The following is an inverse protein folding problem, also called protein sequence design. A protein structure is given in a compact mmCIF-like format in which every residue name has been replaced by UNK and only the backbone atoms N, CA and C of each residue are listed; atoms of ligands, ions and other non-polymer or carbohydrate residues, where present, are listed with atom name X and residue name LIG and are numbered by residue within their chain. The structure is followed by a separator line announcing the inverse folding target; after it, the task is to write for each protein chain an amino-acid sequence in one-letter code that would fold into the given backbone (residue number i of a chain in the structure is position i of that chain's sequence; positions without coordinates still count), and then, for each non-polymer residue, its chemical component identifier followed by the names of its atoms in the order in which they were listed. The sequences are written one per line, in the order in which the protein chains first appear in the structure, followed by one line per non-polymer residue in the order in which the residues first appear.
data_IF_785024281499
#
_entry.id   IF_785024281499
#
_cell.length_a   1.000
_cell.length_b   1.000
_cell.length_c   1.000
_cell.angle_alpha   90.00
_cell.angle_beta   90.00
_cell.angle_gamma   90.00
#
_symmetry.space_group_name_H-M   'P 1'
#
loop_
_entity.id
_entity.type
_entity.pdbx_description
1 polymer ?
#
# COMPACT_ATOMS: atom_id res chain seq x y z
N UNK A 1 18.24 -40.93 18.51
CA UNK A 1 18.67 -40.10 17.46
C UNK A 1 18.24 -38.56 17.50
N UNK A 2 18.74 -37.26 17.54
CA UNK A 2 18.31 -36.24 17.72
C UNK A 2 18.03 -35.67 16.32
N UNK A 3 17.23 -34.99 16.19
CA UNK A 3 16.98 -34.74 14.52
C UNK A 3 17.28 -32.93 14.77
N UNK A 4 18.36 -33.07 14.17
CA UNK A 4 19.33 -31.89 14.06
C UNK A 4 17.78 -30.78 13.26
N UNK A 5 17.64 -29.43 13.47
CA UNK A 5 16.76 -28.63 12.86
C UNK A 5 18.16 -27.95 11.73
N UNK A 6 17.39 -27.15 10.70
CA UNK A 6 17.84 -26.85 9.94
C UNK A 6 19.07 -25.28 10.61
N UNK A 7 19.92 -25.04 9.79
CA UNK A 7 20.42 -23.77 10.17
C UNK A 7 19.61 -22.49 9.63
N UNK A 8 19.12 -21.45 10.45
CA UNK A 8 18.56 -20.61 10.30
C UNK A 8 18.82 -19.99 8.60
N UNK A 9 18.63 -19.88 7.65
CA UNK A 9 19.27 -18.88 6.48
C UNK A 9 20.31 -17.92 6.59
N UNK A 10 21.56 -18.06 6.63
CA UNK A 10 22.65 -17.25 7.08
C UNK A 10 22.89 -15.94 6.36
N UNK A 11 22.23 -15.67 5.62
CA UNK A 11 22.45 -14.19 5.34
C UNK A 11 20.43 -13.61 4.71
N UNK A 12 21.17 -12.46 6.84
CA UNK A 12 20.30 -11.48 7.12
C UNK A 12 21.17 -10.13 7.07
N UNK A 13 21.72 -10.02 5.72
CA UNK A 13 22.07 -8.89 5.48
C UNK A 13 21.47 -7.69 5.26
N UNK A 14 21.38 -6.77 5.77
CA UNK A 14 20.55 -5.60 6.34
C UNK A 14 20.15 -5.26 5.11
N UNK A 15 18.59 -5.20 4.36
CA UNK A 15 18.56 -4.85 3.43
C UNK A 15 18.12 -3.62 3.40
N UNK A 16 18.86 -2.62 2.56
CA UNK A 16 18.63 -0.96 2.93
C UNK A 16 16.94 -0.81 2.56
N UNK A 17 16.19 0.25 3.13
CA UNK A 17 15.06 0.69 3.13
C UNK A 17 15.20 2.32 2.71
N UNK A 18 14.73 2.29 1.16
CA UNK A 18 14.74 3.85 0.96
C UNK A 18 13.28 4.30 1.07
N UNK A 19 13.20 5.57 1.49
CA UNK A 19 12.23 6.51 1.47
C UNK A 19 12.15 7.78 0.46
N UNK A 20 11.20 8.03 0.08
CA UNK A 20 11.00 9.31 -0.74
C UNK A 20 9.50 10.28 -0.07
N UNK A 21 9.18 11.64 -0.17
CA UNK A 21 8.30 12.45 0.19
C UNK A 21 7.96 13.03 -0.94
N UNK A 22 6.81 12.65 -1.59
CA UNK A 22 6.41 13.29 -2.71
C UNK A 22 5.20 14.21 -2.56
N UNK A 23 5.17 14.79 -1.48
CA UNK A 23 4.08 15.98 -0.90
C UNK A 23 2.70 15.34 -1.21
N UNK A 24 1.77 16.47 -2.29
CA UNK A 24 0.75 15.76 -2.34
C UNK A 24 0.52 15.34 -3.93
N UNK A 25 -0.08 14.16 -4.47
CA UNK A 25 -0.08 13.15 -5.30
C UNK A 25 -1.59 12.78 -5.65
N UNK A 26 -2.11 12.95 -6.54
CA UNK A 26 -3.56 12.58 -7.01
C UNK A 26 -3.31 10.95 -6.95
N UNK A 27 -4.48 10.49 -6.53
CA UNK A 27 -4.70 8.93 -6.52
C UNK A 27 -4.18 7.95 -7.31
N UNK A 28 -5.18 8.10 -8.71
CA UNK A 28 -4.46 6.99 -9.39
C UNK A 28 -2.80 7.43 -9.83
N UNK A 29 -2.62 8.42 -9.88
CA UNK A 29 -0.98 8.95 -10.09
C UNK A 29 0.08 7.94 -8.91
N UNK A 30 -0.08 8.05 -7.61
CA UNK A 30 0.36 7.58 -6.82
C UNK A 30 0.13 5.79 -6.81
N UNK A 31 -1.02 5.74 -7.18
CA UNK A 31 -1.75 3.93 -7.41
C UNK A 31 -0.29 3.48 -8.83
N UNK A 32 -0.34 4.09 -9.77
CA UNK A 32 0.56 3.75 -10.68
C UNK A 32 2.03 3.61 -10.59
N UNK A 33 2.67 4.92 -10.15
CA UNK A 33 3.97 4.60 -8.86
C UNK A 33 4.07 3.15 -8.18
N UNK A 34 3.08 3.20 -7.14
CA UNK A 34 3.08 1.99 -6.25
C UNK A 34 3.08 0.37 -6.92
N UNK A 35 2.11 0.51 -8.30
CA UNK A 35 2.57 -1.11 -8.95
C UNK A 35 3.57 -0.98 -10.44
N UNK A 36 4.15 0.39 -10.54
CA UNK A 36 5.63 0.17 -10.98
C UNK A 36 6.31 -0.72 -9.98
N UNK A 37 6.56 0.02 -8.87
CA UNK A 37 7.61 0.05 -8.27
C UNK A 37 7.55 -1.26 -7.19
N UNK A 38 5.75 -1.96 -7.03
CA UNK A 38 6.58 -3.17 -6.97
C UNK A 38 6.41 -4.20 -7.85
N UNK A 39 5.88 -4.01 -8.93
CA UNK A 39 6.94 -5.10 -10.08
C UNK A 39 8.27 -5.03 -10.19
N UNK A 40 9.01 -3.84 -10.29
CA UNK A 40 10.17 -4.09 -9.82
C UNK A 40 11.21 -4.48 -9.14
N UNK A 41 9.92 -4.16 -7.78
CA UNK A 41 10.62 -5.09 -6.72
C UNK A 41 10.34 -6.41 -6.60
N UNK A 42 9.69 -7.55 -7.06
CA UNK A 42 9.19 -8.60 -7.97
C UNK A 42 10.17 -8.97 -8.50
N UNK A 43 10.36 -8.33 -9.56
CA UNK A 43 11.15 -8.80 -10.79
C UNK A 43 12.79 -9.03 -10.15
N UNK A 44 13.28 -7.85 -9.14
CA UNK A 44 14.32 -7.90 -8.81
C UNK A 44 14.89 -6.70 -9.73
N UNK A 45 14.30 -5.87 -10.40
CA UNK A 45 14.98 -4.58 -10.73
C UNK A 45 15.38 -3.54 -9.84
N UNK A 46 14.48 -3.50 -8.91
CA UNK A 46 14.28 -2.33 -7.64
C UNK A 46 14.97 -3.59 -6.59
N UNK A 47 16.69 -3.29 -6.30
CA UNK A 47 17.20 -3.73 -5.25
C UNK A 47 17.04 -3.76 -3.68
N UNK A 48 16.60 -2.47 -3.37
CA UNK A 48 16.11 -2.18 -1.73
C UNK A 48 14.53 -2.24 -1.84
N UNK A 49 14.18 -2.52 -0.70
CA UNK A 49 12.82 -1.78 -0.49
C UNK A 49 12.66 -0.14 -0.69
N UNK A 50 11.31 -0.02 -0.63
CA UNK A 50 10.95 1.21 -0.58
C UNK A 50 9.35 2.04 0.15
N UNK A 51 9.66 3.41 1.11
CA UNK A 51 8.67 3.33 1.53
C UNK A 51 8.15 4.72 0.55
N UNK A 52 7.37 4.95 0.13
CA UNK A 52 6.86 5.85 -0.45
C UNK A 52 6.01 7.01 0.46
N UNK A 53 6.19 8.12 0.90
CA UNK A 53 5.58 8.91 1.35
C UNK A 53 4.79 10.44 1.13
N UNK A 54 3.75 10.22 1.34
CA UNK A 54 2.68 11.41 0.30
C UNK A 54 1.82 11.72 1.16
N UNK A 55 0.49 13.10 0.68
CA UNK A 55 -0.77 13.40 0.68
C UNK A 55 -1.48 13.22 -0.53
N UNK A 56 -2.97 13.25 0.10
CA UNK A 56 -3.48 12.94 -1.42
C UNK A 56 -4.40 14.47 -1.10
N UNK A 57 -4.38 15.34 -2.68
CA UNK A 57 -6.11 15.19 -2.57
C UNK A 57 -7.58 14.74 -2.24
N UNK A 58 -8.13 15.59 -1.46
CA UNK A 58 -9.44 14.95 -0.96
C UNK A 58 -10.13 13.39 -2.11
N UNK A 59 -9.74 12.32 -1.39
CA UNK A 59 -10.08 11.01 -2.37
C UNK A 59 -11.02 10.03 -1.46
N UNK A 60 -12.21 9.20 -1.77
CA UNK A 60 -12.53 8.02 -1.02
C UNK A 60 -12.25 6.93 -1.93
N UNK A 61 -11.55 5.76 -1.10
CA UNK A 61 -11.28 4.43 -1.51
C UNK A 61 -12.21 3.70 -0.83
N UNK A 62 -12.65 2.91 -1.79
CA UNK A 62 -13.14 1.27 -1.33
C UNK A 62 -12.53 -0.19 -1.51
N UNK A 63 -12.51 -0.19 -0.11
CA UNK A 63 -11.65 -1.46 0.03
C UNK A 63 -12.52 -2.51 -0.49
N UNK A 64 -11.53 -3.73 -0.78
CA UNK A 64 -13.00 -4.79 -0.92
C UNK A 64 -13.75 -5.92 0.11
N UNK A 65 -14.01 -5.15 1.11
CA UNK A 65 -15.07 -5.54 2.03
C UNK A 65 -16.18 -4.76 2.15
N UNK A 66 -15.80 -3.56 1.09
CA UNK A 66 -16.89 -1.85 1.05
C UNK A 66 -18.04 -2.54 0.10
N UNK A 67 -19.13 -1.98 0.67
CA UNK A 67 -20.34 -1.85 -0.16
C UNK A 67 -20.98 -0.40 -0.30
N UNK A 68 -21.56 -0.26 -1.58
CA UNK A 68 -22.18 0.98 -2.35
C UNK A 68 -22.58 1.91 -0.62
N UNK A 69 -23.34 1.11 0.39
CA UNK A 69 -24.09 1.71 1.34
C UNK A 69 -23.45 2.47 1.99
N UNK A 70 -21.67 1.72 2.57
CA UNK A 70 -20.57 2.80 3.13
C UNK A 70 -20.46 4.38 3.00
N UNK A 71 -20.75 4.01 1.29
CA UNK A 71 -20.10 5.67 0.73
C UNK A 71 -21.34 6.78 1.21
N UNK A 72 -20.88 7.97 1.90
CA UNK A 72 -21.76 8.86 2.39
C UNK A 72 -22.18 9.36 0.96
N UNK A 73 -23.68 9.12 0.89
CA UNK A 73 -24.40 9.76 -0.10
C UNK A 73 -24.08 9.59 -2.05
N UNK A 74 -23.25 8.60 -1.80
CA UNK A 74 -22.49 7.71 -3.48
C UNK A 74 -22.15 8.69 -3.86
N UNK A 75 -21.12 7.90 -5.22
CA UNK A 75 -20.36 8.89 -5.58
C UNK A 75 -20.26 9.98 -6.33
N UNK A 76 -21.33 10.53 -6.29
CA UNK A 76 -21.59 12.04 -7.23
C UNK A 76 -21.48 13.07 -6.48
N UNK A 77 -22.29 12.65 -4.74
CA UNK A 77 -22.63 13.07 -3.82
C UNK A 77 -20.65 13.97 -3.55
N UNK A 78 -19.89 12.69 -3.27
CA UNK A 78 -18.69 13.13 -3.14
C UNK A 78 -17.84 13.86 -3.89
N UNK A 79 -18.11 13.60 -5.04
CA UNK A 79 -17.60 14.32 -6.08
C UNK A 79 -18.18 16.04 -6.07
N UNK A 80 -19.07 16.17 -5.82
CA UNK A 80 -19.91 17.33 -5.39
C UNK A 80 -19.26 18.05 -4.46
N UNK A 81 -18.65 17.80 -3.28
CA UNK A 81 -17.78 17.77 -2.51
C UNK A 81 -16.41 18.19 -2.61
N UNK A 82 -16.03 17.89 -4.09
CA UNK A 82 -14.55 18.20 -4.29
C UNK A 82 -13.91 16.94 -4.30
N UNK A 83 -14.15 15.54 -3.52
CA UNK A 83 -13.45 14.86 -3.52
C UNK A 83 -13.43 13.28 -4.33
N UNK A 84 -12.47 12.75 -4.72
CA UNK A 84 -12.23 11.62 -5.93
C UNK A 84 -12.90 10.57 -5.21
N UNK A 85 -13.39 9.66 -5.85
CA UNK A 85 -13.95 7.96 -5.77
C UNK A 85 -13.28 7.32 -6.72
N UNK A 86 -12.62 6.27 -5.49
CA UNK A 86 -11.86 5.13 -6.79
C UNK A 86 -12.04 3.61 -5.93
N UNK A 87 -12.40 2.28 -6.76
CA UNK A 87 -12.59 1.24 -5.87
C UNK A 87 -10.85 0.72 -6.52
N UNK A 88 -10.79 -0.22 -5.02
CA UNK A 88 -9.13 -0.42 -4.99
C UNK A 88 -8.98 -2.03 -4.42
N UNK A 89 -8.16 -2.76 -4.51
CA UNK A 89 -7.45 -4.18 -4.06
C UNK A 89 -7.53 -4.06 -2.21
N UNK A 90 -6.98 -2.95 -1.61
CA UNK A 90 -6.97 -3.16 -0.46
C UNK A 90 -7.80 -4.01 0.83
N UNK A 91 -7.34 -4.98 1.80
CA UNK A 91 -9.02 -5.06 2.15
C UNK A 91 -9.47 -3.92 3.51
N UNK A 92 -10.46 -4.35 4.02
CA UNK A 92 -10.94 -3.21 4.55
C UNK A 92 -12.42 -2.67 3.76
N UNK A 93 -13.24 -1.47 4.20
CA UNK A 93 -14.25 -1.01 3.68
C UNK A 93 -13.83 0.11 3.41
N UNK A 94 -14.51 1.65 3.30
CA UNK A 94 -14.55 2.54 2.70
C UNK A 94 -13.03 3.33 3.62
N UNK A 95 -12.54 4.33 2.96
CA UNK A 95 -11.40 4.78 3.81
C UNK A 95 -11.16 6.81 3.08
N UNK A 96 -11.17 7.81 4.05
CA UNK A 96 -10.59 9.20 3.25
C UNK A 96 -9.64 9.14 2.89
N UNK A 97 -9.22 10.37 2.47
CA UNK A 97 -7.81 10.58 2.73
C UNK A 97 -8.22 12.00 1.75
N UNK A 98 -7.28 13.02 2.66
CA UNK A 98 -6.93 14.22 1.76
C UNK A 98 -5.85 15.49 2.60
N UNK A 99 -5.61 16.39 2.72
CA UNK A 99 -4.25 17.20 2.80
C UNK A 99 -4.55 17.19 4.61
N UNK A 100 -3.16 17.47 4.71
CA UNK A 100 -2.36 16.68 6.32
C UNK A 100 -2.69 15.68 7.06
N UNK A 101 -3.08 14.72 5.84
CA UNK A 101 -3.11 13.42 6.05
C UNK A 101 -1.56 12.82 5.55
N UNK A 102 -0.70 12.07 6.63
CA UNK A 102 -0.01 11.47 6.21
C UNK A 102 -0.29 10.19 5.56
N UNK A 103 0.40 9.73 4.24
CA UNK A 103 0.07 8.57 3.46
C UNK A 103 1.63 7.75 3.71
N UNK A 104 1.66 6.58 3.68
CA UNK A 104 2.81 5.48 3.71
C UNK A 104 2.46 4.51 2.82
N UNK A 105 3.27 3.87 1.81
CA UNK A 105 2.99 2.84 0.88
C UNK A 105 4.49 1.97 0.83
N UNK A 106 4.41 1.40 1.64
CA UNK A 106 5.58 0.37 2.19
C UNK A 106 5.35 -0.95 0.99
N UNK A 107 6.86 -0.55 0.05
CA UNK A 107 6.61 -1.46 -1.22
C UNK A 107 7.82 -2.40 -0.48
N UNK A 108 7.68 -3.50 -0.44
CA UNK A 108 8.39 -4.60 0.86
C UNK A 108 8.46 -5.99 -0.01
N UNK A 109 9.63 -6.85 -0.26
CA UNK A 109 9.65 -7.76 -0.47
C UNK A 109 9.47 -8.85 0.47
N UNK A 110 8.22 -9.58 0.89
CA UNK A 110 7.56 -10.02 2.18
C UNK A 110 8.18 -11.40 1.59
N UNK A 111 9.00 -12.20 3.05
CA UNK A 111 9.41 -13.70 2.61
C UNK A 111 8.31 -14.42 2.76
N UNK A 112 8.21 -15.69 2.63
CA UNK A 112 7.39 -16.65 2.30
C UNK A 112 6.55 -16.79 3.98
N UNK A 113 7.06 -17.31 4.91
CA UNK A 113 7.36 -17.30 6.02
C UNK A 113 6.58 -16.54 7.44
N UNK A 114 5.46 -15.71 6.96
CA UNK A 114 4.79 -15.38 8.03
C UNK A 114 3.45 -16.36 8.53
N UNK A 115 3.55 -17.50 9.24
CA UNK A 115 2.37 -17.66 10.37
C UNK A 115 1.22 -16.74 10.41
N UNK A 116 0.17 -17.09 9.99
CA UNK A 116 -1.13 -16.31 10.20
C UNK A 116 -2.05 -17.10 11.35
N UNK A 117 -1.74 -17.03 12.48
CA UNK A 117 -2.77 -18.03 13.53
C UNK A 117 -3.68 -17.66 12.90
N UNK A 118 -4.33 -19.26 12.44
CA UNK A 118 -6.03 -19.32 12.24
C UNK A 118 -6.36 -19.24 13.63
#
# INVERSE_FOLDING_TARGET
MSRQSPPPPSDTTARALRWAWLGIVPYATAWDLQRALASARHDGALRDDVVVLLEHPPVYTMGRNGESRHLPGGPDALRALGAEYADVDRGGSVTFHGPGQLVAYPILLLAQSFPIPR
#
